data_IF_921771823264
#
_entry.id   IF_921771823264
#
_cell.length_a   1.000
_cell.length_b   1.000
_cell.length_c   1.000
_cell.angle_alpha   90.00
_cell.angle_beta   90.00
_cell.angle_gamma   90.00
#
_symmetry.space_group_name_H-M   'P 1'
#
loop_
_entity.id
_entity.type
_entity.pdbx_description
1 polymer ?
#
# COMPACT_ATOMS: atom_id res chain seq x y z
N UNK A 1 -15.07 13.22 6.62
CA UNK A 1 -14.69 13.56 7.38
C UNK A 1 -14.18 11.69 7.79
N UNK A 2 -12.89 11.02 7.55
CA UNK A 2 -12.83 9.65 7.92
C UNK A 2 -12.47 9.20 9.18
N UNK A 3 -13.76 8.12 9.25
CA UNK A 3 -13.32 7.84 11.01
C UNK A 3 -11.70 7.28 11.43
N UNK A 4 -11.86 7.57 12.98
CA UNK A 4 -10.56 7.47 13.35
C UNK A 4 -10.60 6.10 13.21
N UNK A 5 -9.16 5.53 12.85
CA UNK A 5 -8.58 4.58 12.96
C UNK A 5 -7.48 3.94 13.63
N UNK A 6 -6.58 3.14 14.30
CA UNK A 6 -5.85 2.98 14.50
C UNK A 6 -5.13 1.66 13.61
N UNK A 7 -3.53 1.88 13.43
CA UNK A 7 -3.23 1.11 12.43
C UNK A 7 -1.98 0.61 13.51
N UNK A 8 -2.63 -1.32 13.28
CA UNK A 8 -1.22 -1.85 13.72
C UNK A 8 -0.51 -2.90 13.42
N UNK A 9 0.90 -3.18 12.99
CA UNK A 9 1.52 -3.82 12.18
C UNK A 9 1.94 -5.19 12.87
N UNK A 10 0.62 -6.24 12.35
CA UNK A 10 0.63 -7.60 12.81
C UNK A 10 1.97 -8.31 11.86
N UNK A 11 3.20 -8.60 12.38
CA UNK A 11 4.57 -8.82 11.95
C UNK A 11 4.30 -10.40 11.79
N UNK A 12 3.51 -10.99 12.55
CA UNK A 12 3.29 -12.34 12.67
C UNK A 12 2.62 -13.10 11.53
N UNK A 13 0.98 -11.85 11.41
CA UNK A 13 0.65 -12.68 9.93
C UNK A 13 0.80 -11.80 8.68
N UNK A 14 1.88 -11.08 9.13
CA UNK A 14 2.48 -10.25 7.84
C UNK A 14 1.33 -9.09 6.99
N UNK A 15 1.00 -8.33 8.00
CA UNK A 15 -0.50 -7.45 7.33
C UNK A 15 -0.20 -5.89 8.17
N UNK A 16 -0.20 -4.83 7.90
CA UNK A 16 -0.59 -4.13 8.53
C UNK A 16 -2.20 -3.91 8.62
N UNK A 17 -2.99 -3.17 10.03
CA UNK A 17 -4.16 -3.79 10.32
C UNK A 17 -4.67 -2.49 10.37
N UNK A 18 -5.48 -1.81 9.39
CA UNK A 18 -6.76 -0.56 10.49
C UNK A 18 -8.09 -1.12 11.12
N UNK A 19 -7.46 -1.01 12.55
CA UNK A 19 -8.77 -1.03 13.19
C UNK A 19 -9.69 0.03 13.86
N UNK A 20 -11.14 -0.09 13.44
CA UNK A 20 -12.33 0.58 14.08
C UNK A 20 -13.03 0.04 15.30
N UNK A 21 -13.19 0.75 16.14
CA UNK A 21 -13.98 0.06 17.08
C UNK A 21 -13.75 -1.28 17.51
N UNK A 22 -12.10 -1.39 18.07
CA UNK A 22 -11.61 -2.83 18.14
C UNK A 22 -11.64 -4.23 16.95
N UNK A 23 -12.52 -4.01 16.15
CA UNK A 23 -12.58 -4.53 14.91
C UNK A 23 -10.92 -4.59 13.64
N UNK A 24 -10.68 -5.48 13.02
CA UNK A 24 -10.04 -5.47 11.89
C UNK A 24 -10.92 -5.48 10.56
N UNK A 25 -10.95 -3.78 10.25
CA UNK A 25 -11.60 -3.23 8.92
C UNK A 25 -10.90 -3.30 7.35
N UNK A 26 -9.47 -3.15 7.75
CA UNK A 26 -8.90 -2.85 6.36
C UNK A 26 -7.43 -3.70 6.91
N UNK A 27 -6.70 -4.23 5.91
CA UNK A 27 -5.81 -4.39 6.17
C UNK A 27 -4.32 -4.45 4.76
N UNK A 28 -3.28 -4.20 5.12
CA UNK A 28 -2.03 -4.50 3.68
C UNK A 28 -1.71 -5.73 3.87
N UNK A 29 -1.31 -6.75 2.94
CA UNK A 29 -0.68 -7.82 2.89
C UNK A 29 1.05 -7.81 2.79
N UNK A 30 1.65 -7.68 3.52
CA UNK A 30 3.29 -7.60 2.96
C UNK A 30 4.15 -8.91 3.45
N UNK A 31 5.32 -8.62 2.78
CA UNK A 31 6.33 -9.65 2.81
C UNK A 31 7.78 -8.93 3.80
N UNK A 32 8.08 -9.18 4.39
CA UNK A 32 9.60 -8.74 5.00
C UNK A 32 10.44 -9.19 3.99
N UNK A 33 11.40 -8.66 3.96
CA UNK A 33 13.02 -8.49 3.34
C UNK A 33 14.05 -7.81 3.90
N UNK A 34 14.76 -8.26 4.30
CA UNK A 34 16.14 -7.63 4.83
C UNK A 34 15.95 -5.88 4.55
N UNK A 35 15.37 -4.70 5.14
CA UNK A 35 16.12 -3.46 5.20
C UNK A 35 14.54 -3.38 4.09
N UNK A 36 13.65 -4.04 4.20
CA UNK A 36 12.40 -4.10 3.11
C UNK A 36 11.32 -4.68 2.91
N UNK A 37 9.94 -4.05 2.67
CA UNK A 37 8.61 -4.61 2.94
C UNK A 37 8.37 -4.55 1.58
N UNK A 38 7.36 -5.92 0.95
CA UNK A 38 6.89 -5.81 -0.08
C UNK A 38 5.61 -5.98 -0.04
N UNK A 39 5.15 -4.88 -0.29
CA UNK A 39 3.37 -4.38 0.01
C UNK A 39 2.31 -4.89 -1.32
N UNK A 40 1.97 -6.21 -1.33
CA UNK A 40 1.65 -7.09 -2.18
C UNK A 40 -0.75 -6.47 -2.55
N UNK A 41 -1.10 -6.66 -1.57
CA UNK A 41 -2.30 -6.03 -1.61
C UNK A 41 -3.05 -4.90 -0.50
N UNK A 42 -3.90 -3.90 -0.75
CA UNK A 42 -4.67 -3.15 0.42
C UNK A 42 -6.29 -3.70 0.39
N UNK A 43 -6.95 -4.04 1.36
CA UNK A 43 -8.19 -4.45 1.36
C UNK A 43 -8.70 -3.84 2.31
N UNK A 44 -10.12 -3.39 2.10
CA UNK A 44 -11.26 -2.40 2.97
C UNK A 44 -12.36 -3.63 3.18
N UNK A 45 -12.63 -3.78 4.44
CA UNK A 45 -14.05 -4.85 4.24
C UNK A 45 -15.66 -3.75 3.24
N UNK A 46 -16.03 -4.50 2.69
CA UNK A 46 -16.82 -3.62 1.90
C UNK A 46 -17.99 -2.96 2.77
N UNK A 47 -18.15 -3.33 4.12
CA UNK A 47 -19.57 -2.18 4.96
C UNK A 47 -18.42 -0.97 5.02
N UNK A 48 -17.33 -0.51 5.21
CA UNK A 48 -15.69 0.63 5.10
C UNK A 48 -15.83 0.80 4.52
N UNK A 49 -16.21 0.68 3.36
CA UNK A 49 -15.34 1.28 1.41
C UNK A 49 -16.11 2.61 1.65
N UNK A 50 -15.51 3.74 0.88
CA UNK A 50 -15.80 4.75 0.84
C UNK A 50 -15.20 5.58 2.08
N UNK A 51 -14.84 5.21 3.09
CA UNK A 51 -14.99 6.19 4.43
C UNK A 51 -13.58 6.55 3.92
N UNK A 52 -12.24 6.30 3.82
CA UNK A 52 -10.93 7.24 3.49
C UNK A 52 -10.04 5.91 4.58
N UNK A 53 -11.04 4.77 4.99
CA UNK A 53 -9.72 3.88 5.74
C UNK A 53 -8.25 3.46 4.40
N UNK A 54 -9.06 2.79 3.73
CA UNK A 54 -7.41 2.49 2.41
C UNK A 54 -6.59 3.70 2.82
N UNK A 55 -7.21 4.83 1.89
CA UNK A 55 -5.92 6.06 2.40
C UNK A 55 -5.37 6.13 3.85
N UNK A 56 -5.97 6.10 4.80
CA UNK A 56 -5.43 6.26 6.37
C UNK A 56 -4.58 5.44 6.82
N UNK A 57 -4.90 4.36 6.41
CA UNK A 57 -4.17 2.86 6.32
C UNK A 57 -2.80 2.84 5.58
N UNK A 58 -3.00 3.21 4.23
CA UNK A 58 -1.67 3.37 3.59
C UNK A 58 -0.54 4.31 3.94
N UNK A 59 -0.83 5.86 4.07
CA UNK A 59 -0.36 6.83 4.92
C UNK A 59 0.12 6.56 6.22
N UNK A 60 -0.12 5.73 7.02
CA UNK A 60 0.28 4.89 8.38
C UNK A 60 1.46 4.33 7.66
N UNK A 61 0.88 2.98 7.28
CA UNK A 61 1.89 2.23 7.18
C UNK A 61 3.25 2.83 6.46
N UNK A 62 3.09 3.61 5.41
CA UNK A 62 4.19 4.22 4.94
C UNK A 62 5.03 5.10 5.92
N UNK A 63 4.22 5.97 6.26
CA UNK A 63 4.98 6.23 7.24
C UNK A 63 5.60 6.28 8.39
N UNK A 64 5.33 4.42 9.20
CA UNK A 64 6.39 3.82 9.89
C UNK A 64 7.29 3.33 9.46
N UNK A 65 7.20 2.80 7.63
CA UNK A 65 8.13 2.41 6.95
C UNK A 65 9.61 3.44 7.17
N UNK A 66 8.92 4.65 7.07
CA UNK A 66 10.20 6.19 7.05
C UNK A 66 10.83 5.52 8.32
N UNK A 67 9.70 5.47 9.77
CA UNK A 67 10.61 5.99 10.93
C UNK A 67 11.31 4.59 10.74
N UNK A 68 10.89 3.88 10.26
CA UNK A 68 11.81 2.27 11.09
C UNK A 68 12.96 2.69 9.53
N UNK A 69 13.35 3.26 8.80
CA UNK A 69 14.18 3.34 7.81
C UNK A 69 14.38 2.27 6.78
N UNK A 70 13.19 1.71 6.52
CA UNK A 70 12.81 1.02 5.74
C UNK A 70 12.48 1.56 4.15
N UNK A 71 12.30 0.44 3.30
CA UNK A 71 12.36 0.71 1.71
C UNK A 71 11.16 -0.41 1.72
N UNK A 72 10.59 0.58 0.68
CA UNK A 72 9.23 -0.27 -0.05
C UNK A 72 9.45 -0.51 -1.60
N UNK A 73 9.09 -2.20 -1.66
CA UNK A 73 9.30 -2.81 -3.24
C UNK A 73 7.46 -2.96 -3.03
N UNK A 74 6.70 -2.56 -4.04
CA UNK A 74 5.16 -1.91 -3.74
C UNK A 74 4.86 -2.87 -5.31
N UNK A 75 3.65 -3.70 -4.88
CA UNK A 75 2.53 -4.65 -6.11
C UNK A 75 1.31 -4.49 -6.11
N UNK A 76 1.31 -3.33 -4.95
CA UNK A 76 -0.43 -2.68 -4.95
C UNK A 76 -1.05 -1.77 -5.62
N UNK A 77 -1.76 -1.23 -6.64
CA UNK A 77 -2.30 -0.36 -7.27
C UNK A 77 -2.77 0.17 -6.58
N UNK A 78 -3.14 0.37 -5.54
CA UNK A 78 -3.80 1.49 -4.91
C UNK A 78 -2.92 2.04 -4.22
N UNK A 79 -1.44 1.80 -3.97
CA UNK A 79 -0.41 2.39 -3.51
C UNK A 79 0.24 2.96 -4.21
N UNK A 80 0.30 2.41 -5.05
CA UNK A 80 1.01 3.47 -6.51
C UNK A 80 0.43 4.72 -6.72
N UNK A 81 -1.09 4.63 -6.77
CA UNK A 81 -1.65 5.49 -7.18
C UNK A 81 -1.82 6.55 -5.82
N UNK A 82 -1.43 6.26 -4.39
CA UNK A 82 -1.68 7.07 -3.33
C UNK A 82 0.10 8.16 -3.71
N UNK A 83 0.83 7.25 -3.85
CA UNK A 83 2.00 7.75 -4.01
C UNK A 83 1.94 8.97 -4.87
N UNK A 84 1.67 8.76 -6.13
CA UNK A 84 1.68 9.13 -7.16
C UNK A 84 0.88 10.83 -6.85
N UNK A 85 -0.42 10.52 -5.90
CA UNK A 85 -1.13 11.81 -5.90
C UNK A 85 -0.51 12.70 -4.62
N UNK A 86 0.59 11.90 -3.61
CA UNK A 86 1.41 12.44 -2.59
C UNK A 86 2.87 11.89 -2.65
N UNK A 87 3.49 12.82 -3.88
CA UNK A 87 4.87 12.46 -4.13
C UNK A 87 5.98 12.59 -2.76
N UNK A 88 5.42 13.12 -1.69
CA UNK A 88 6.43 13.02 -0.39
C UNK A 88 7.02 11.99 -0.29
N UNK A 89 6.06 10.58 -0.76
CA UNK A 89 6.36 9.37 -0.13
C UNK A 89 7.36 8.38 -1.13
N UNK A 90 7.23 9.13 -1.97
CA UNK A 90 8.34 8.78 -3.17
C UNK A 90 9.77 8.38 -3.00
N UNK A 91 9.77 8.80 -1.57
CA UNK A 91 10.84 8.42 -0.98
C UNK A 91 11.22 7.04 -0.56
N UNK A 92 10.14 6.52 -0.29
CA UNK A 92 9.81 5.37 0.69
C UNK A 92 10.23 4.12 -0.58
N UNK A 93 10.42 4.38 -1.97
CA UNK A 93 10.40 3.10 -2.75
C UNK A 93 11.61 2.96 -2.92
N UNK A 94 11.86 2.00 -2.97
CA UNK A 94 13.39 1.37 -3.02
C UNK A 94 13.58 1.18 -4.70
N UNK A 95 14.73 2.30 -4.95
CA UNK A 95 15.07 2.40 -6.04
C UNK A 95 15.63 1.50 -6.77
N UNK A 96 16.20 0.77 -6.65
CA UNK A 96 16.74 -1.09 -7.01
C UNK A 96 15.64 -1.55 -7.35
N UNK A 97 14.58 -1.68 -6.22
CA UNK A 97 13.69 -2.80 -6.09
C UNK A 97 12.19 -2.62 -6.04
N UNK A 98 11.54 -1.22 -6.87
CA UNK A 98 10.48 -0.24 -6.71
C UNK A 98 8.89 -1.46 -6.79
N UNK A 99 9.12 -2.67 -7.36
CA UNK A 99 8.23 -3.57 -7.27
C UNK A 99 7.36 -2.92 -9.17
N UNK A 100 6.03 -3.17 -8.50
CA UNK A 100 5.44 -2.83 -10.54
C UNK A 100 5.59 -1.23 -10.61
N UNK A 101 5.42 -1.35 -12.03
CA UNK A 101 5.41 0.07 -12.51
C UNK A 101 3.88 0.71 -12.17
N UNK A 102 4.51 1.83 -12.65
CA UNK A 102 3.08 3.41 -12.03
C UNK A 102 1.73 2.64 -12.78
N UNK A 103 0.75 3.06 -12.31
CA UNK A 103 -0.08 2.86 -12.65
C UNK A 103 -0.75 2.92 -14.43
N UNK A 104 0.37 3.99 -14.83
CA UNK A 104 -0.08 4.15 -16.01
C UNK A 104 1.06 3.43 -16.88
N UNK A 105 2.15 3.07 -16.42
CA UNK A 105 2.83 1.94 -17.07
C UNK A 105 2.02 0.38 -17.25
N UNK A 106 1.60 0.19 -16.01
CA UNK A 106 0.40 -0.91 -16.08
C UNK A 106 -0.54 -1.09 -16.60
N UNK A 107 -1.53 -0.30 -17.26
CA UNK A 107 -2.53 0.05 -18.05
C UNK A 107 -1.91 0.09 -19.04
N UNK A 108 -0.61 0.62 -19.50
CA UNK A 108 -0.28 0.64 -21.24
C UNK A 108 0.12 -0.81 -21.27
N UNK A 109 1.06 -1.73 -20.19
CA UNK A 109 1.57 -2.73 -20.35
C UNK A 109 -0.09 -3.63 -20.85
N UNK A 110 -0.67 -3.34 -19.99
CA UNK A 110 -1.71 -4.58 -19.86
C UNK A 110 -2.21 -4.19 -21.39
N UNK A 111 -2.31 -3.01 -22.18
CA UNK A 111 -3.14 -2.88 -23.08
C UNK A 111 -2.57 -3.06 -24.40
N UNK A 112 -0.87 -2.97 -24.09
CA UNK A 112 0.18 -3.80 -25.06
C UNK A 112 0.03 -4.98 -25.11
N UNK A 113 0.18 -5.59 -23.91
CA UNK A 113 0.46 -6.85 -24.13
C UNK A 113 -1.47 -7.64 -24.25
N UNK A 114 -2.22 -6.61 -23.45
CA UNK A 114 -3.21 -6.59 -23.95
C UNK A 114 -3.99 -6.30 -25.38
N UNK A 115 -3.08 -5.39 -25.29
CA UNK A 115 -2.69 -4.91 -26.93
C UNK A 115 -1.80 -5.12 -27.23
N UNK A 116 -0.73 -5.08 -26.71
CA UNK A 116 0.63 -5.37 -26.98
C UNK A 116 0.50 -6.00 -25.79
N UNK A 117 -0.46 -5.80 -25.15
CA UNK A 117 -0.56 -5.76 -24.77
C UNK A 117 -1.18 -5.15 -24.66
N UNK A 118 -0.99 -4.55 -25.06
CA UNK A 118 -1.75 -3.95 -24.79
C UNK A 118 -0.75 -3.21 -24.07
#
# INVERSE_FOLDING_TARGET
>A
MSPEIAVHDNAESGTYEAILDGQVVGLIVYERRDGRRIFRHTIVDSGYRGRGIATDLVRAALDDLIARGLTLTNYCGFIDSFIAANPGYARVVDPHQPGRVTPFEARHETARLGQKLG
#
